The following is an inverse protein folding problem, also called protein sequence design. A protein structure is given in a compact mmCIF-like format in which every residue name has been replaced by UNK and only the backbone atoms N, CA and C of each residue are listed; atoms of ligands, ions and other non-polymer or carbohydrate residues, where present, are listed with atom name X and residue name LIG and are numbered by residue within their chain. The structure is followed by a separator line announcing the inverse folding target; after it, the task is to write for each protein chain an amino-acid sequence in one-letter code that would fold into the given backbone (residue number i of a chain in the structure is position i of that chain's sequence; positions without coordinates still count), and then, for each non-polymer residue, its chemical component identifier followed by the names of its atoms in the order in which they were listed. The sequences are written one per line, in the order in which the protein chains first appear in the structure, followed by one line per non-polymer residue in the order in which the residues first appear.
data_IF_339699539210
#
_entry.id   IF_339699539210
#
_cell.length_a   1.000
_cell.length_b   1.000
_cell.length_c   1.000
_cell.angle_alpha   90.00
_cell.angle_beta   90.00
_cell.angle_gamma   90.00
#
_symmetry.space_group_name_H-M   'P 1'
#
loop_
_entity.id
_entity.type
_entity.pdbx_description
1 polymer ?
#
# COMPACT_ATOMS: atom_id res chain seq x y z
N UNK A 1 -5.38 7.09 14.65
CA UNK A 1 -6.61 5.71 14.83
C UNK A 1 -7.39 6.52 13.71
N UNK A 2 -8.02 5.14 13.53
CA UNK A 2 -9.28 4.76 12.43
C UNK A 2 -10.27 4.75 12.86
N UNK A 3 -11.49 5.64 11.72
CA UNK A 3 -12.66 5.94 12.53
C UNK A 3 -13.24 4.01 11.83
N UNK A 4 -14.43 3.68 13.34
CA UNK A 4 -15.16 2.29 12.88
C UNK A 4 -16.68 2.33 12.88
N UNK A 5 -17.15 1.86 12.13
CA UNK A 5 -18.72 2.19 11.91
C UNK A 5 -19.06 0.07 13.06
N UNK A 6 -19.98 0.69 13.68
CA UNK A 6 -21.11 -0.06 14.60
C UNK A 6 -21.14 -1.51 13.98
N UNK A 7 -21.98 -2.67 14.39
CA UNK A 7 -22.35 -3.76 13.67
C UNK A 7 -23.92 -3.92 13.05
N UNK A 8 -24.27 -2.84 13.16
CA UNK A 8 -25.49 -3.09 12.49
C UNK A 8 -25.80 -1.60 11.35
N UNK A 9 -24.79 -1.05 10.92
CA UNK A 9 -24.78 -0.03 10.31
C UNK A 9 -24.50 -0.71 8.48
N UNK A 10 -25.06 0.58 7.73
CA UNK A 10 -25.17 -0.14 6.40
C UNK A 10 -24.40 1.18 5.75
N UNK A 11 -24.21 0.82 4.12
CA UNK A 11 -23.71 1.84 3.17
C UNK A 11 -24.45 2.71 3.04
N UNK A 12 -24.70 3.94 3.56
CA UNK A 12 -25.47 5.55 3.47
C UNK A 12 -25.83 5.69 4.61
N UNK A 13 -25.53 5.23 5.62
CA UNK A 13 -25.56 5.74 7.08
C UNK A 13 -24.53 6.68 7.33
N UNK A 14 -25.15 7.45 8.24
CA UNK A 14 -24.60 9.01 8.70
C UNK A 14 -24.11 9.06 10.33
N UNK A 15 -23.28 9.32 10.71
CA UNK A 15 -22.51 9.43 11.81
C UNK A 15 -21.96 10.63 12.16
N UNK A 16 -21.89 11.26 13.63
CA UNK A 16 -20.94 12.38 13.68
C UNK A 16 -20.08 12.38 14.93
N UNK A 17 -18.85 12.52 14.71
CA UNK A 17 -17.66 12.57 15.48
C UNK A 17 -17.19 13.72 15.22
N UNK A 18 -16.62 14.75 16.54
CA UNK A 18 -16.01 15.41 17.14
C UNK A 18 -16.97 16.73 16.05
N UNK A 19 -17.93 16.96 16.03
CA UNK A 19 -18.69 17.80 14.68
C UNK A 19 -18.94 17.46 13.86
N UNK A 20 -18.23 16.87 13.04
CA UNK A 20 -17.51 16.24 11.30
C UNK A 20 -18.82 15.33 11.50
N UNK A 21 -20.13 15.22 10.12
CA UNK A 21 -20.64 14.00 9.51
C UNK A 21 -19.98 13.45 8.87
N UNK A 22 -19.75 12.14 9.29
CA UNK A 22 -18.89 10.83 8.41
C UNK A 22 -20.01 10.30 7.70
N UNK A 23 -20.28 9.45 6.23
CA UNK A 23 -20.48 8.42 5.94
C UNK A 23 -20.12 7.05 5.50
N UNK A 24 -21.27 6.43 5.98
CA UNK A 24 -20.43 4.60 5.96
C UNK A 24 -20.69 4.25 4.49
N UNK A 25 -19.64 3.69 4.13
CA UNK A 25 -19.83 3.16 2.57
C UNK A 25 -19.17 1.81 2.52
N UNK A 26 -19.58 1.16 1.42
CA UNK A 26 -19.27 -0.22 1.19
C UNK A 26 -18.04 0.07 -0.38
N UNK A 27 -18.15 -0.96 -1.10
CA UNK A 27 -17.32 -0.70 -2.11
C UNK A 27 -17.49 0.03 -3.41
N UNK A 28 -18.74 -0.76 -3.38
CA UNK A 28 -19.62 0.15 -4.50
C UNK A 28 -19.62 1.47 -4.43
N UNK A 29 -20.08 2.52 -3.22
CA UNK A 29 -20.23 3.17 -2.94
C UNK A 29 -18.87 4.16 -2.83
N UNK A 30 -17.99 3.56 -2.25
CA UNK A 30 -16.40 4.17 -2.01
C UNK A 30 -16.24 4.34 -3.58
N UNK A 31 -16.64 3.62 -4.73
CA UNK A 31 -15.59 3.50 -6.14
C UNK A 31 -16.25 4.64 -6.38
N UNK A 32 -17.97 4.46 -6.32
CA UNK A 32 -18.52 5.57 -7.18
C UNK A 32 -18.18 6.84 -6.61
N UNK A 33 -17.88 7.07 -5.50
CA UNK A 33 -17.34 8.88 -4.74
C UNK A 33 -16.38 8.98 -5.69
N UNK A 34 -15.12 7.74 -5.70
CA UNK A 34 -13.94 8.27 -6.00
C UNK A 34 -13.87 8.39 -7.74
N UNK A 35 -14.51 8.10 -8.50
CA UNK A 35 -15.05 8.10 -9.85
C UNK A 35 -15.56 9.42 -10.05
N UNK A 36 -16.44 9.88 -9.53
CA UNK A 36 -17.26 11.29 -9.47
C UNK A 36 -16.50 12.21 -9.04
N UNK A 37 -15.19 12.20 -7.79
CA UNK A 37 -14.23 12.78 -7.91
C UNK A 37 -14.77 13.64 -6.64
N UNK A 38 -15.71 13.21 -5.58
CA UNK A 38 -16.15 13.41 -4.33
C UNK A 38 -15.43 13.44 -3.36
N UNK A 39 -15.65 14.28 -2.01
CA UNK A 39 -14.54 14.09 -0.99
C UNK A 39 -15.12 12.94 -0.28
N UNK A 40 -13.82 11.97 -0.46
CA UNK A 40 -13.90 10.81 0.49
C UNK A 40 -12.66 10.81 1.40
N UNK A 41 -12.69 12.33 2.32
CA UNK A 41 -12.13 12.62 3.49
C UNK A 41 -12.83 12.40 4.58
N UNK A 42 -13.82 11.96 4.24
CA UNK A 42 -14.76 11.70 5.46
C UNK A 42 -16.13 10.96 5.35
N UNK A 43 -15.12 9.42 4.95
CA UNK A 43 -16.34 8.30 4.85
C UNK A 43 -15.69 7.08 6.13
N UNK A 44 -16.36 6.45 6.16
CA UNK A 44 -16.32 5.29 6.84
C UNK A 44 -15.85 3.86 6.49
N UNK A 45 -15.06 3.68 6.25
CA UNK A 45 -14.54 2.58 5.42
C UNK A 45 -14.81 1.08 5.66
N UNK A 46 -14.97 0.93 7.12
CA UNK A 46 -15.17 -0.25 8.21
C UNK A 46 -16.01 -1.17 7.03
N UNK A 47 -16.94 -1.20 6.17
CA UNK A 47 -17.95 -2.09 5.57
C UNK A 47 -17.15 -2.77 4.20
N UNK A 48 -15.77 -1.95 3.50
CA UNK A 48 -15.22 -2.26 2.39
C UNK A 48 -14.17 -3.08 2.84
N UNK A 49 -13.79 -3.96 1.92
CA UNK A 49 -13.36 -4.85 1.97
C UNK A 49 -12.30 -5.80 0.69
N UNK A 50 -12.33 -4.67 -0.56
CA UNK A 50 -11.63 -4.15 -1.26
C UNK A 50 -11.00 -3.05 -1.90
N UNK A 51 -10.15 -2.54 -1.98
CA UNK A 51 -10.17 -1.38 -2.28
C UNK A 51 -8.68 -1.49 -3.90
N UNK A 52 -8.87 -2.53 -4.31
CA UNK A 52 -7.99 -2.81 -5.81
C UNK A 52 -8.63 -1.29 -6.81
N UNK A 53 -7.17 -1.02 -7.35
CA UNK A 53 -6.97 0.27 -7.99
C UNK A 53 -8.04 1.20 -7.65
N UNK A 54 -8.44 1.36 -6.90
CA UNK A 54 -9.04 2.65 -5.94
C UNK A 54 -9.17 4.06 -6.53
N UNK A 55 -7.52 4.24 -6.22
CA UNK A 55 -7.09 5.54 -7.25
C UNK A 55 -6.05 5.91 -8.36
N UNK A 56 -6.08 4.39 -8.87
CA UNK A 56 -5.12 4.00 -9.60
C UNK A 56 -5.47 5.00 -11.56
N UNK A 57 -4.28 6.23 -11.51
CA UNK A 57 -4.18 6.80 -12.58
C UNK A 57 -4.74 8.40 -11.74
N UNK A 58 -5.27 8.39 -10.68
CA UNK A 58 -5.71 9.56 -10.10
C UNK A 58 -4.75 11.01 -9.90
N UNK A 59 -3.70 10.95 -10.43
CA UNK A 59 -2.37 11.98 -9.83
C UNK A 59 -2.43 13.20 -9.17
N UNK A 60 -3.35 13.63 -9.18
CA UNK A 60 -3.86 14.57 -8.18
C UNK A 60 -4.19 14.54 -6.99
N UNK A 61 -4.59 13.21 -6.69
CA UNK A 61 -5.23 12.44 -5.48
C UNK A 61 -4.38 12.83 -4.56
N UNK A 62 -4.62 13.47 -3.11
CA UNK A 62 -3.79 13.56 -1.94
C UNK A 62 -4.91 13.98 -1.08
N UNK A 63 -5.69 13.42 -0.96
CA UNK A 63 -6.75 14.14 0.22
C UNK A 63 -6.42 13.00 1.36
N UNK A 64 -6.41 13.50 2.59
CA UNK A 64 -6.44 13.01 4.07
C UNK A 64 -7.34 11.72 4.44
N UNK A 65 -6.70 10.66 3.67
CA UNK A 65 -7.78 9.31 4.11
C UNK A 65 -6.79 8.35 5.59
N UNK A 66 -5.90 9.23 5.98
CA UNK A 66 -5.63 8.48 7.53
C UNK A 66 -6.16 7.86 8.14
N UNK A 67 -7.73 8.34 8.54
CA UNK A 67 -8.61 7.95 9.35
C UNK A 67 -9.59 6.40 8.93
N UNK A 68 -9.18 6.05 7.43
CA UNK A 68 -10.09 4.99 6.77
C UNK A 68 -9.31 3.92 7.79
N UNK A 69 -10.50 2.81 7.90
CA UNK A 69 -10.61 1.38 8.78
C UNK A 69 -10.33 0.69 7.40
N UNK A 70 -8.99 -0.09 7.53
CA UNK A 70 -8.96 -1.03 6.60
C UNK A 70 -8.29 -2.17 6.78
N UNK A 71 -9.24 -2.64 8.07
CA UNK A 71 -9.33 -3.65 8.71
C UNK A 71 -9.60 -4.70 8.36
N UNK A 72 -11.05 -5.01 7.11
CA UNK A 72 -11.33 -5.55 6.82
C UNK A 72 -11.18 -5.83 5.04
N UNK A 73 -9.84 -5.36 4.78
CA UNK A 73 -9.76 -5.35 3.17
C UNK A 73 -8.32 -6.17 2.89
N UNK A 74 -8.80 -6.81 1.88
CA UNK A 74 -7.85 -8.01 1.78
C UNK A 74 -6.61 -7.53 0.27
N UNK A 75 -7.33 -7.00 -0.72
CA UNK A 75 -6.15 -6.54 -1.78
C UNK A 75 -6.53 -5.03 -1.58
N UNK A 76 -5.53 -4.43 -1.56
CA UNK A 76 -5.13 -3.14 -2.10
C UNK A 76 -4.30 -2.86 -3.23
N UNK A 77 -4.18 -3.74 -3.88
CA UNK A 77 -3.05 -3.94 -5.29
C UNK A 77 -3.27 -2.69 -6.10
N UNK A 78 -2.41 -2.20 -6.96
CA UNK A 78 -2.91 -0.99 -7.73
C UNK A 78 -3.35 0.22 -6.91
N UNK A 79 -3.89 0.43 -5.64
CA UNK A 79 -4.79 1.15 -5.32
C UNK A 79 -3.99 3.05 -5.57
N UNK A 80 -2.83 3.62 -5.18
CA UNK A 80 -2.19 4.05 -5.88
C UNK A 80 -1.49 4.54 -6.74
N UNK A 81 -1.20 3.25 -7.83
CA UNK A 81 -1.06 3.10 -9.19
C UNK A 81 -1.29 4.54 -9.73
N UNK A 82 0.30 5.04 -10.33
CA UNK A 82 0.21 6.63 -10.97
C UNK A 82 -0.02 7.24 -10.26
N UNK A 83 -0.57 7.32 -8.83
CA UNK A 83 -0.95 8.58 -8.29
C UNK A 83 0.26 9.43 -7.87
N UNK A 84 0.61 10.29 -8.85
CA UNK A 84 2.00 11.11 -8.29
C UNK A 84 2.29 12.65 -7.25
N UNK A 85 1.18 12.56 -6.89
CA UNK A 85 1.19 13.69 -5.96
C UNK A 85 0.59 13.17 -4.32
N UNK A 86 0.26 11.78 -4.15
CA UNK A 86 -0.19 11.46 -3.08
C UNK A 86 1.00 11.24 -2.19
N UNK A 87 0.82 11.42 -0.89
CA UNK A 87 2.36 11.38 -0.07
C UNK A 87 1.41 11.68 1.31
N UNK A 88 0.03 11.18 1.96
CA UNK A 88 -0.54 11.41 3.17
C UNK A 88 -0.28 9.77 3.85
N UNK A 89 -0.10 10.72 5.17
CA UNK A 89 0.34 9.36 6.66
C UNK A 89 -0.79 8.80 6.71
N UNK A 90 -0.48 7.38 6.24
CA UNK A 90 -1.01 6.42 6.11
C UNK A 90 -0.23 5.27 7.34
N UNK A 91 0.29 5.46 7.94
CA UNK A 91 0.93 4.28 9.10
C UNK A 91 -0.06 3.67 9.67
N UNK A 92 -1.24 4.22 10.15
CA UNK A 92 -1.94 4.06 10.94
C UNK A 92 -3.11 2.59 10.81
N UNK A 93 -2.54 2.57 9.76
CA UNK A 93 -3.97 1.32 8.59
C UNK A 93 -3.46 0.21 9.18
N UNK A 94 -4.82 -0.36 9.98
CA UNK A 94 -4.29 -2.09 9.91
C UNK A 94 -4.55 -2.76 8.69
N UNK A 95 -3.37 -3.45 8.07
CA UNK A 95 -3.28 -4.47 6.60
C UNK A 95 -3.29 -5.61 6.82
N UNK A 96 -3.25 -6.21 8.05
CA UNK A 96 -3.13 -7.41 8.54
C UNK A 96 -3.63 -8.66 7.91
N UNK A 97 -4.67 -8.15 7.47
CA UNK A 97 -5.74 -8.99 6.46
C UNK A 97 -5.12 -8.47 4.94
N UNK A 98 -4.66 -8.12 4.99
CA UNK A 98 -3.67 -7.67 3.46
C UNK A 98 -2.92 -9.15 2.73
N UNK A 99 -3.28 -9.49 1.71
CA UNK A 99 -3.03 -10.45 1.05
C UNK A 99 -2.02 -9.88 -0.40
N UNK A 100 -2.43 -8.89 -1.31
CA UNK A 100 -2.06 -8.50 -2.12
C UNK A 100 -1.93 -7.19 -2.30
N UNK A 101 -0.19 -7.08 -2.17
CA UNK A 101 0.67 -5.43 -2.42
C UNK A 101 1.04 -5.18 -3.80
N UNK A 102 0.62 -5.81 -5.17
CA UNK A 102 1.22 -5.70 -5.80
C UNK A 102 0.74 -4.32 -6.58
N UNK A 103 1.92 -3.65 -7.15
CA UNK A 103 1.91 -1.90 -7.66
C UNK A 103 0.99 -1.40 -6.80
N UNK A 104 1.00 -1.22 -5.61
CA UNK A 104 0.29 -0.30 -4.61
C UNK A 104 0.70 0.91 -4.57
N UNK A 105 1.94 1.17 -4.31
CA UNK A 105 2.46 2.59 -4.87
C UNK A 105 3.52 2.77 -6.12
N UNK A 106 2.85 1.98 -7.22
CA UNK A 106 3.86 2.10 -8.65
C UNK A 106 3.36 3.89 -9.29
N UNK A 107 4.47 4.21 -9.40
CA UNK A 107 4.58 5.66 -9.69
C UNK A 107 3.90 6.57 -9.35
N UNK A 108 3.76 6.45 -7.82
CA UNK A 108 3.50 7.29 -6.54
C UNK A 108 5.08 7.67 -6.81
N UNK A 109 5.03 9.36 -7.02
CA UNK A 109 6.69 9.75 -7.01
C UNK A 109 6.60 10.13 -6.04
N UNK A 110 5.79 10.80 -5.22
CA UNK A 110 6.25 11.93 -4.27
C UNK A 110 6.03 10.75 -2.91
N UNK A 111 5.45 9.49 -3.13
CA UNK A 111 5.15 8.92 -1.83
C UNK A 111 6.31 8.72 -0.86
N UNK A 112 6.35 9.32 0.10
CA UNK A 112 7.39 8.59 1.49
C UNK A 112 7.27 8.56 2.23
N UNK A 113 5.72 8.46 2.65
CA UNK A 113 5.41 8.41 4.06
C UNK A 113 5.83 6.91 5.14
N UNK A 114 5.97 6.93 6.12
CA UNK A 114 6.32 6.03 7.16
C UNK A 114 5.31 4.40 7.14
N UNK A 115 5.81 3.59 6.82
CA UNK A 115 4.84 2.20 6.77
C UNK A 115 6.02 0.59 7.80
N UNK A 116 6.06 1.38 8.60
CA UNK A 116 7.47 0.65 9.35
C UNK A 116 6.52 -0.29 10.45
N UNK A 117 5.14 0.68 10.65
CA UNK A 117 3.92 -0.12 11.80
C UNK A 117 3.43 -1.01 11.08
N UNK A 118 3.04 -0.59 9.47
CA UNK A 118 2.49 -1.86 8.92
C UNK A 118 2.78 -3.91 8.94
N UNK A 119 2.27 -4.35 9.22
CA UNK A 119 1.85 -5.81 9.41
C UNK A 119 1.65 -6.74 8.19
N UNK A 120 2.97 -7.36 7.26
CA UNK A 120 2.74 -7.23 5.89
C UNK A 120 2.80 -9.05 6.20
N UNK A 121 2.68 -9.75 7.61
CA UNK A 121 2.96 -11.55 7.36
C UNK A 121 2.28 -11.82 6.69
N UNK A 122 1.01 -11.52 6.08
CA UNK A 122 0.50 -12.26 5.49
C UNK A 122 0.01 -12.10 4.00
N UNK A 123 1.05 -10.93 3.49
CA UNK A 123 1.23 -10.96 2.25
C UNK A 123 1.91 -11.65 1.17
N UNK A 124 1.69 -12.30 0.65
CA UNK A 124 1.75 -13.14 -0.56
C UNK A 124 2.61 -12.74 -1.75
N UNK A 125 2.14 -11.27 -2.41
CA UNK A 125 2.42 -11.09 -3.98
C UNK A 125 2.71 -9.43 -3.55
N UNK A 126 4.11 -8.92 -3.78
CA UNK A 126 4.56 -7.48 -3.51
C UNK A 126 5.01 -7.58 -4.84
N UNK A 127 4.62 -7.81 -5.73
CA UNK A 127 5.40 -7.50 -7.48
C UNK A 127 5.35 -6.03 -7.84
N UNK A 128 6.36 -5.04 -8.52
CA UNK A 128 6.24 -3.46 -8.53
C UNK A 128 5.32 -2.80 -7.20
N UNK A 129 5.53 -3.38 -6.09
CA UNK A 129 5.00 -2.37 -4.77
C UNK A 129 5.20 -0.57 -5.17
N UNK A 130 6.40 -0.96 -4.95
CA UNK A 130 7.29 0.74 -5.17
C UNK A 130 7.79 0.97 -6.66
N UNK A 131 7.50 0.24 -7.69
CA UNK A 131 8.39 0.70 -8.56
C UNK A 131 7.96 2.20 -9.51
N UNK A 132 8.93 2.98 -9.53
CA UNK A 132 8.75 3.96 -9.83
C UNK A 132 8.22 5.50 -8.41
N UNK A 133 8.54 4.65 -7.30
CA UNK A 133 8.28 5.61 -6.41
C UNK A 133 9.38 6.03 -5.68
N UNK A 134 9.22 7.18 -6.96
CA UNK A 134 11.17 7.55 -6.82
C UNK A 134 11.46 8.68 -5.16
N UNK A 135 10.38 9.22 -4.68
CA UNK A 135 10.74 9.55 -3.26
C UNK A 135 10.96 8.85 -2.23
N UNK A 136 10.43 7.18 -2.39
CA UNK A 136 10.38 6.44 -1.31
C UNK A 136 11.58 6.30 -0.66
N UNK A 137 11.76 6.09 0.93
CA UNK A 137 13.29 5.53 1.43
C UNK A 137 12.55 5.88 3.20
N UNK A 138 11.92 5.20 2.89
CA UNK A 138 11.56 4.47 4.41
C UNK A 138 11.69 3.48 4.81
N UNK A 139 12.28 3.53 5.95
CA UNK A 139 13.07 2.32 6.93
C UNK A 139 11.71 0.93 6.98
N UNK A 140 11.99 -0.44 6.22
CA UNK A 140 11.09 -1.32 6.11
C UNK A 140 11.66 -2.56 6.40
N UNK A 141 12.83 -2.34 7.22
CA UNK A 141 13.63 -3.23 7.52
C UNK A 141 13.07 -4.46 8.42
N UNK A 142 11.70 -3.96 9.60
CA UNK A 142 11.35 -4.87 10.57
C UNK A 142 9.64 -5.88 9.80
N UNK A 143 9.50 -5.39 8.35
CA UNK A 143 8.84 -6.40 7.72
C UNK A 143 9.00 -7.86 8.17
N UNK A 144 7.99 -8.28 7.95
CA UNK A 144 7.59 -9.89 8.07
C UNK A 144 7.65 -10.44 6.29
N UNK A 145 8.42 -10.54 5.73
CA UNK A 145 8.20 -11.03 4.48
C UNK A 145 8.13 -12.43 4.27
N UNK A 146 8.23 -13.18 5.20
CA UNK A 146 8.59 -14.77 5.13
C UNK A 146 7.15 -15.69 4.43
N UNK A 147 6.03 -14.78 3.89
CA UNK A 147 5.23 -15.15 3.04
C UNK A 147 5.05 -15.04 1.36
N UNK A 148 5.85 -14.07 1.36
CA UNK A 148 5.60 -13.54 0.27
C UNK A 148 6.52 -14.63 -1.05
N UNK A 149 5.91 -15.10 -2.33
CA UNK A 149 6.31 -15.97 -3.31
C UNK A 149 7.02 -14.62 -4.48
N UNK A 150 6.33 -13.74 -4.55
CA UNK A 150 6.80 -12.86 -5.56
C UNK A 150 7.13 -11.92 -5.37
N UNK A 151 8.61 -11.17 -5.83
CA UNK A 151 8.73 -9.66 -5.39
C UNK A 151 9.37 -9.11 -6.86
N UNK A 152 9.09 -9.25 -7.98
CA UNK A 152 9.06 -8.39 -9.80
C UNK A 152 8.92 -7.22 -9.52
N UNK A 153 10.43 -6.55 -9.57
CA UNK A 153 10.65 -5.20 -9.89
C UNK A 153 10.27 -4.05 -8.51
N UNK A 154 9.80 -5.04 -7.39
CA UNK A 154 9.69 -3.98 -5.77
C UNK A 154 10.12 -2.70 -5.93
N UNK A 155 11.74 -2.57 -6.17
CA UNK A 155 12.03 -1.47 -6.23
C UNK A 155 12.71 -0.54 -8.03
N UNK A 156 12.24 -1.44 -8.92
CA UNK A 156 12.42 -1.16 -10.03
C UNK A 156 12.39 0.41 -9.96
N UNK A 157 13.33 1.12 -10.35
CA UNK A 157 13.36 2.97 -10.60
C UNK A 157 12.99 3.67 -9.18
N UNK A 158 13.03 3.06 -8.15
CA UNK A 158 12.55 3.64 -6.68
C UNK A 158 13.95 4.23 -6.47
N UNK A 159 14.35 5.61 -7.15
CA UNK A 159 15.18 5.89 -7.21
C UNK A 159 16.14 6.89 -6.19
N UNK A 160 15.06 7.26 -4.39
CA UNK A 160 16.01 7.50 -3.72
C UNK A 160 15.96 6.15 -2.72
N UNK A 161 15.31 4.83 -2.58
CA UNK A 161 15.22 3.72 -2.19
C UNK A 161 17.04 2.89 -1.52
N UNK A 162 17.22 3.07 -0.36
CA UNK A 162 18.84 3.09 0.30
C UNK A 162 18.65 1.97 1.45
N UNK A 163 17.51 1.73 2.18
CA UNK A 163 17.45 0.93 2.92
C UNK A 163 17.75 -0.13 3.63
N UNK A 164 18.26 -0.22 4.54
CA UNK A 164 19.03 -1.87 4.71
C UNK A 164 17.77 -3.12 4.93
N UNK A 165 17.47 -3.71 4.11
CA UNK A 165 16.79 -4.80 3.98
C UNK A 165 17.27 -6.07 3.55
N UNK A 166 18.37 -6.40 3.84
CA UNK A 166 19.04 -7.82 3.75
C UNK A 166 19.04 -8.87 4.72
N UNK A 167 17.96 -7.92 6.17
CA UNK A 167 17.26 -9.11 6.93
C UNK A 167 16.42 -10.32 6.66
N UNK A 168 15.58 -9.25 5.44
CA UNK A 168 14.33 -9.72 5.21
C UNK A 168 14.85 -11.60 4.71
N UNK A 169 13.68 -12.18 5.55
CA UNK A 169 13.39 -13.79 4.90
C UNK A 169 12.64 -13.95 3.55
N UNK A 170 13.56 -14.25 2.65
CA UNK A 170 13.27 -14.35 0.84
C UNK A 170 12.73 -15.53 0.61
N UNK A 171 13.02 -16.97 2.22
CA UNK A 171 13.20 -18.10 1.16
C UNK A 171 12.21 -18.82 -0.05
N UNK A 172 11.03 -18.21 0.25
CA UNK A 172 9.87 -18.53 -0.59
C UNK A 172 9.75 -17.49 -1.75
N UNK A 173 10.34 -16.22 -1.83
CA UNK A 173 10.31 -15.59 -3.54
C UNK A 173 10.86 -16.70 -4.24
N UNK A 174 10.00 -16.98 -5.69
CA UNK A 174 10.48 -17.30 -6.54
C UNK A 174 10.45 -16.72 -7.31
N UNK A 175 9.99 -15.57 -7.36
CA UNK A 175 10.20 -14.39 -9.23
C UNK A 175 10.37 -13.51 -8.45
N UNK A 176 11.80 -12.87 -8.62
CA UNK A 176 12.04 -11.48 -8.28
C UNK A 176 13.50 -10.77 -8.91
N UNK A 177 12.75 -10.90 -10.56
CA UNK A 177 13.84 -9.93 -11.43
C UNK A 177 13.11 -8.17 -11.24
N UNK A 178 14.13 -7.89 -11.56
CA UNK A 178 14.61 -6.33 -11.71
C UNK A 178 13.95 -5.78 -10.47
N UNK A 179 14.54 -6.67 -9.26
CA UNK A 179 14.08 -6.21 -8.11
C UNK A 179 14.70 -5.08 -7.45
N UNK A 180 15.74 -4.74 -8.08
CA UNK A 180 16.20 -3.53 -7.26
C UNK A 180 16.44 -2.46 -8.53
N UNK A 181 16.49 -2.75 -10.10
CA UNK A 181 17.01 -1.98 -11.53
C UNK A 181 16.71 -0.62 -10.87
N UNK A 182 17.68 -0.01 -11.18
CA UNK A 182 17.12 1.62 -11.24
C UNK A 182 17.08 1.99 -9.81
N UNK A 183 16.89 1.89 -8.82
CA UNK A 183 17.43 2.27 -7.37
C UNK A 183 18.62 2.64 -7.17
N UNK A 184 18.38 3.67 -5.69
CA UNK A 184 18.93 3.52 -5.10
C UNK A 184 20.12 2.48 -4.16
N UNK A 185 19.42 1.24 -3.85
CA UNK A 185 19.69 -0.02 -3.01
C UNK A 185 20.59 -0.74 -3.13
N UNK A 186 22.16 -0.46 -2.37
CA UNK A 186 23.18 -1.28 -2.56
C UNK A 186 23.27 -2.73 -2.41
N UNK A 187 23.85 -3.56 -3.37
CA UNK A 187 23.95 -5.19 -3.37
C UNK A 187 24.00 -5.37 -1.65
N UNK A 188 24.96 -4.84 -0.43
CA UNK A 188 24.88 -5.12 0.87
C UNK A 188 23.61 -4.82 1.74
N UNK A 189 22.58 -4.19 1.24
CA UNK A 189 21.24 -3.76 1.76
C UNK A 189 20.21 -4.94 1.05
N UNK A 190 20.54 -6.08 -0.07
CA UNK A 190 19.97 -6.61 -0.70
C UNK A 190 19.45 -7.89 0.38
N UNK A 191 18.20 -8.28 0.06
CA UNK A 191 18.48 -9.80 0.84
C UNK A 191 19.41 -10.92 0.04
N UNK A 192 19.26 -12.11 0.26
CA UNK A 192 20.04 -12.76 -0.05
C UNK A 192 19.08 -13.68 -0.65
N UNK A 193 18.50 -14.18 -2.33
CA UNK A 193 17.56 -14.78 -2.79
C UNK A 193 18.20 -16.15 -3.10
N UNK A 194 17.41 -17.09 -2.79
CA UNK A 194 18.52 -18.43 -2.69
C UNK A 194 17.32 -19.12 -4.05
N UNK A 195 16.62 -19.05 -4.41
CA UNK A 195 15.53 -19.80 -5.59
C UNK A 195 15.19 -18.85 -6.87
N UNK A 196 15.16 -17.82 -6.66
CA UNK A 196 14.85 -16.70 -7.06
C UNK A 196 16.63 -17.03 -8.61
N UNK A 197 16.40 -17.50 -9.44
CA UNK A 197 17.77 -17.38 -10.58
C UNK A 197 17.57 -15.93 -11.35
N UNK A 198 18.60 -15.48 -10.47
CA UNK A 198 19.68 -14.67 -11.85
C UNK A 198 18.45 -13.41 -12.03
N UNK A 199 19.61 -11.99 -11.76
CA UNK A 199 18.95 -11.00 -12.43
C UNK A 199 18.18 -10.28 -11.57
N UNK A 200 18.88 -9.99 -10.39
CA UNK A 200 17.95 -8.97 -9.10
C UNK A 200 18.67 -8.01 -9.71
N UNK A 201 19.48 -7.53 -10.45
CA UNK A 201 19.79 -6.62 -10.99
C UNK A 201 19.43 -5.74 -11.82
#
# INVERSE_FOLDING_TARGET
MTIKASTDTKSGDKGELDGVTYTIVDNETLGEMVENGDDVSKVVTTLVTNMKSLFSGKTNFNLDISKWDVSNVTDISFMFKDVSAFNQDISNWDISNVRWLHGTFRGASSFNQNLSSWNVSNVINMDNMFYGAAAFNQDISNWNVSKVSTMIGVFLQARSFNQNINSWDVDKVEHCYNFLNGSALSNSNTPKFTKCNTLCQ
#
